data_IF_651214758951
#
_entry.id   IF_651214758951
#
_cell.length_a   1.000
_cell.length_b   1.000
_cell.length_c   1.000
_cell.angle_alpha   90.00
_cell.angle_beta   90.00
_cell.angle_gamma   90.00
#
_symmetry.space_group_name_H-M   'P 1'
#
loop_
_entity.id
_entity.type
_entity.pdbx_description
1 polymer ?
#
# COMPACT_ATOMS: atom_id res chain seq x y z
N UNK A 1 -7.30 -10.71 20.97
CA UNK A 1 -6.42 -10.71 22.13
C UNK A 1 -5.46 -9.19 22.26
N UNK A 2 -4.92 -8.94 20.77
CA UNK A 2 -4.33 -7.60 20.85
C UNK A 2 -5.01 -6.24 21.09
N UNK A 3 -6.25 -6.21 20.73
CA UNK A 3 -7.64 -5.55 21.09
C UNK A 3 -7.76 -5.38 22.67
N UNK A 4 -7.80 -6.60 22.95
CA UNK A 4 -7.59 -6.82 24.86
C UNK A 4 -6.67 -5.80 25.46
N UNK A 5 -5.47 -6.16 25.07
CA UNK A 5 -4.27 -5.58 25.50
C UNK A 5 -4.29 -4.33 25.47
N UNK A 6 -4.70 -3.66 24.00
CA UNK A 6 -4.58 -2.61 23.78
C UNK A 6 -5.58 -1.34 24.60
N UNK A 7 -6.72 -1.97 24.66
CA UNK A 7 -8.07 -1.58 25.49
C UNK A 7 -7.87 -1.29 26.77
N UNK A 8 -6.93 -2.75 27.80
CA UNK A 8 -6.28 -2.70 29.11
C UNK A 8 -4.87 -1.58 29.00
N UNK A 9 -4.11 -1.81 28.04
CA UNK A 9 -2.94 -0.44 28.22
C UNK A 9 -3.84 0.97 28.23
N UNK A 10 -5.21 1.06 27.71
CA UNK A 10 -5.47 2.64 27.45
C UNK A 10 -6.15 2.84 28.83
N UNK A 11 -7.17 1.69 29.36
CA UNK A 11 -7.73 1.97 30.54
C UNK A 11 -6.93 2.14 31.79
N UNK A 12 -5.90 1.74 31.60
CA UNK A 12 -4.65 1.43 32.59
C UNK A 12 -4.60 0.27 33.85
N UNK A 13 -5.02 -0.47 33.29
CA UNK A 13 -5.41 -2.09 33.87
C UNK A 13 -4.01 -2.89 33.81
N UNK A 14 -3.58 -2.43 32.62
CA UNK A 14 -2.61 -3.66 31.96
C UNK A 14 -1.40 -4.03 33.24
N UNK A 15 -1.27 -5.12 34.02
CA UNK A 15 -0.12 -4.81 35.25
C UNK A 15 1.36 -5.09 34.24
N UNK A 16 2.03 -4.11 35.28
CA UNK A 16 3.75 -4.02 34.42
C UNK A 16 4.61 -5.15 34.37
N UNK A 17 3.92 -6.47 34.83
CA UNK A 17 4.49 -7.68 34.51
C UNK A 17 4.23 -7.86 32.57
N UNK A 18 3.44 -7.24 31.96
CA UNK A 18 3.21 -7.73 31.08
C UNK A 18 3.72 -5.97 29.41
N UNK A 19 4.80 -6.89 29.15
CA UNK A 19 6.04 -6.43 28.10
C UNK A 19 6.13 -7.02 26.85
N UNK A 20 6.50 -6.44 26.15
CA UNK A 20 6.73 -7.04 25.00
C UNK A 20 7.45 -6.38 24.06
N UNK A 21 8.69 -6.64 23.14
CA UNK A 21 9.49 -5.73 21.79
C UNK A 21 8.34 -5.97 20.73
N UNK A 22 8.36 -7.12 20.69
CA UNK A 22 7.55 -7.58 19.24
C UNK A 22 6.26 -8.06 19.56
N UNK A 23 5.20 -7.92 18.73
CA UNK A 23 3.48 -8.47 18.58
C UNK A 23 3.65 -9.82 19.58
N UNK A 24 4.78 -10.92 18.98
CA UNK A 24 4.61 -11.87 19.72
C UNK A 24 4.99 -11.84 21.20
N UNK A 25 6.31 -11.62 21.53
CA UNK A 25 6.24 -11.58 23.32
C UNK A 25 5.60 -10.68 24.11
N UNK A 26 4.90 -9.44 23.44
CA UNK A 26 3.99 -9.28 23.95
C UNK A 26 2.54 -9.74 24.29
N UNK A 27 2.41 -10.80 23.48
CA UNK A 27 1.39 -11.65 23.24
C UNK A 27 1.43 -13.02 24.46
N UNK A 28 2.72 -13.44 24.38
CA UNK A 28 3.18 -14.25 25.53
C UNK A 28 3.34 -13.63 27.01
N UNK A 29 3.66 -12.78 27.13
CA UNK A 29 3.68 -12.15 28.85
C UNK A 29 2.34 -12.04 29.07
N UNK A 30 1.80 -11.37 28.06
CA UNK A 30 0.13 -11.27 28.52
C UNK A 30 -0.08 -12.44 28.85
N UNK A 31 -0.75 -13.71 28.12
CA UNK A 31 -0.52 -15.00 28.18
C UNK A 31 -0.07 -15.67 29.45
N UNK A 32 0.81 -15.22 29.64
CA UNK A 32 1.59 -15.91 31.04
C UNK A 32 1.04 -15.10 32.13
N UNK A 33 0.74 -14.20 32.12
CA UNK A 33 0.03 -13.10 33.19
C UNK A 33 -1.69 -14.01 33.42
N UNK A 34 -2.68 -13.98 32.55
CA UNK A 34 -3.62 -14.14 32.46
C UNK A 34 -4.27 -15.75 32.46
N UNK A 35 -2.98 -16.63 32.15
CA UNK A 35 -3.03 -17.94 31.94
C UNK A 35 -3.43 -18.20 30.26
N UNK A 36 -3.20 -19.86 30.34
CA UNK A 36 -3.06 -20.12 28.81
C UNK A 36 -4.91 -20.76 28.38
N UNK A 37 -5.85 -20.44 28.91
CA UNK A 37 -7.10 -20.80 28.81
C UNK A 37 -7.67 -19.55 29.17
N UNK A 38 -7.48 -17.62 29.31
CA UNK A 38 -8.10 -17.04 29.04
C UNK A 38 -8.26 -16.70 27.64
N UNK A 39 -9.16 -16.10 27.41
CA UNK A 39 -10.02 -15.84 26.31
C UNK A 39 -11.00 -14.24 26.04
N UNK A 40 -10.21 -13.51 25.03
CA UNK A 40 -11.19 -12.00 25.60
C UNK A 40 -12.24 -12.20 25.11
N UNK A 41 -13.29 -11.21 26.18
CA UNK A 41 -14.92 -11.29 25.99
C UNK A 41 -15.39 -11.25 24.53
N UNK A 42 -15.03 -10.70 23.73
CA UNK A 42 -15.73 -10.44 22.42
C UNK A 42 -14.95 -11.34 20.73
N UNK A 43 -13.82 -12.67 21.67
CA UNK A 43 -13.48 -13.18 20.48
C UNK A 43 -14.56 -14.17 19.83
N UNK A 44 -14.63 -14.35 18.22
CA UNK A 44 -15.32 -15.23 17.94
C UNK A 44 -15.48 -16.56 18.48
N UNK A 45 -16.89 -17.42 18.25
CA UNK A 45 -16.73 -18.36 18.71
C UNK A 45 -15.85 -19.81 17.85
N UNK A 46 -15.54 -19.56 16.55
CA UNK A 46 -14.49 -20.17 16.06
C UNK A 46 -13.16 -20.08 16.39
N UNK A 47 -12.80 -19.15 16.79
CA UNK A 47 -11.18 -18.96 17.36
C UNK A 47 -10.87 -18.39 18.46
N UNK A 48 -12.47 -19.36 19.28
CA UNK A 48 -12.04 -19.51 20.81
C UNK A 48 -10.84 -20.69 20.87
N UNK A 49 -9.93 -20.53 22.25
CA UNK A 49 -9.09 -21.77 22.71
C UNK A 49 -9.51 -21.98 23.79
N UNK A 50 -9.03 -23.34 24.11
CA UNK A 50 -9.82 -23.83 25.46
C UNK A 50 -8.10 -24.92 26.31
N UNK A 51 -8.14 -24.68 27.42
CA UNK A 51 -7.33 -25.51 28.27
C UNK A 51 -7.23 -26.91 27.89
N UNK A 52 -8.64 -27.83 26.78
CA UNK A 52 -8.38 -28.85 25.61
C UNK A 52 -7.68 -28.77 24.31
N UNK A 53 -7.43 -27.50 24.42
CA UNK A 53 -7.00 -26.66 22.83
C UNK A 53 -6.79 -25.75 23.09
N UNK A 54 -5.48 -25.07 23.57
CA UNK A 54 -4.62 -24.12 23.86
C UNK A 54 -4.19 -23.46 22.22
N UNK A 55 -4.20 -22.06 22.89
CA UNK A 55 -3.50 -20.97 21.61
C UNK A 55 -2.20 -21.72 21.16
N UNK A 56 -1.93 -22.30 20.26
CA UNK A 56 -0.74 -22.41 19.78
C UNK A 56 -0.28 -21.31 18.87
N UNK A 57 0.91 -20.77 19.13
CA UNK A 57 1.14 -19.55 18.22
C UNK A 57 2.55 -20.59 17.40
N UNK A 58 2.16 -21.12 16.27
CA UNK A 58 3.42 -21.38 15.22
C UNK A 58 4.37 -20.29 14.97
N UNK A 59 5.76 -20.16 14.93
CA UNK A 59 6.38 -19.62 14.41
C UNK A 59 6.35 -20.06 13.00
N UNK A 60 5.82 -19.13 12.16
CA UNK A 60 5.22 -19.17 10.82
C UNK A 60 6.61 -18.98 9.67
N UNK A 61 8.11 -19.08 10.52
CA UNK A 61 9.46 -18.67 10.03
C UNK A 61 9.54 -20.62 9.56
N UNK A 62 8.62 -20.87 9.40
CA UNK A 62 9.06 -22.55 8.74
C UNK A 62 7.80 -22.89 7.97
N UNK A 63 6.66 -22.05 8.20
CA UNK A 63 5.35 -22.91 7.47
C UNK A 63 5.83 -23.12 5.70
N UNK A 64 6.23 -24.21 5.09
CA UNK A 64 6.35 -24.58 4.29
C UNK A 64 4.65 -24.27 3.80
N UNK A 65 4.33 -23.24 2.83
CA UNK A 65 2.89 -23.40 2.58
C UNK A 65 2.80 -24.42 1.41
N UNK A 66 1.90 -25.81 1.44
CA UNK A 66 1.77 -26.48 0.67
C UNK A 66 0.68 -25.52 -0.17
N UNK A 67 1.29 -25.45 -1.59
CA UNK A 67 0.41 -25.11 -2.66
C UNK A 67 -1.57 -25.78 -3.25
N UNK A 68 -1.00 -27.24 -2.59
CA UNK A 68 -2.27 -28.04 -2.98
C UNK A 68 -3.37 -27.92 -2.05
N UNK A 69 -3.72 -27.01 -1.84
CA UNK A 69 -4.50 -26.91 -0.59
C UNK A 69 -5.34 -25.82 -1.35
N UNK A 70 -4.94 -24.49 -2.83
CA UNK A 70 -5.36 -23.87 -3.49
C UNK A 70 -5.61 -24.49 -5.14
N UNK A 71 -7.37 -25.00 -5.29
CA UNK A 71 -7.54 -25.44 -6.16
C UNK A 71 -8.15 -24.25 -7.22
N UNK A 72 -6.95 -23.64 -8.14
CA UNK A 72 -8.30 -22.42 -8.86
C UNK A 72 -8.02 -23.69 -9.82
N UNK A 73 -8.50 -24.51 -10.43
CA UNK A 73 -9.10 -24.78 -11.78
C UNK A 73 -9.75 -23.99 -12.19
N UNK A 74 -9.34 -23.41 -13.08
CA UNK A 74 -9.91 -22.90 -14.39
C UNK A 74 -11.14 -23.54 -15.22
N UNK A 75 -12.58 -22.96 -14.93
CA UNK A 75 -13.43 -23.51 -15.59
C UNK A 75 -12.87 -23.82 -17.15
N UNK A 76 -13.66 -24.66 -18.07
CA UNK A 76 -13.74 -25.16 -19.32
C UNK A 76 -14.24 -23.74 -20.20
N UNK A 77 -13.62 -22.92 -20.70
CA UNK A 77 -14.32 -22.18 -21.92
C UNK A 77 -15.20 -22.96 -22.40
N UNK A 78 -16.57 -22.81 -22.73
CA UNK A 78 -18.10 -23.32 -23.06
C UNK A 78 -17.68 -22.81 -24.75
N UNK A 79 -17.59 -22.74 -25.90
CA UNK A 79 -17.48 -22.45 -26.99
C UNK A 79 -18.99 -21.99 -26.79
N UNK A 80 -18.91 -20.46 -28.10
CA UNK A 80 -20.06 -20.35 -28.30
C UNK A 80 -21.02 -20.92 -29.33
N UNK A 81 -21.82 -21.60 -29.54
CA UNK A 81 -22.72 -21.81 -30.19
C UNK A 81 -23.22 -20.69 -31.41
N UNK A 82 -22.75 -21.20 -32.19
CA UNK A 82 -23.18 -20.02 -33.80
C UNK A 82 -24.72 -19.96 -33.75
N UNK A 83 -25.60 -18.98 -33.91
CA UNK A 83 -26.69 -18.71 -34.25
C UNK A 83 -26.92 -17.89 -34.83
N UNK A 84 -27.45 -18.37 -36.37
CA UNK A 84 -28.10 -17.92 -37.50
C UNK A 84 -29.21 -17.06 -36.76
N UNK A 85 -29.52 -15.81 -37.12
CA UNK A 85 -30.60 -15.14 -36.98
C UNK A 85 -32.04 -15.50 -37.95
N UNK A 86 -32.73 -15.22 -37.73
CA UNK A 86 -34.09 -14.27 -38.71
C UNK A 86 -34.88 -13.62 -38.13
N UNK A 87 -34.87 -12.62 -38.88
CA UNK A 87 -36.07 -11.69 -38.42
C UNK A 87 -37.30 -12.07 -38.40
N UNK A 88 -38.52 -11.52 -38.07
CA UNK A 88 -39.45 -11.32 -37.70
C UNK A 88 -39.85 -10.10 -36.55
N UNK A 89 -40.45 -9.29 -37.67
CA UNK A 89 -41.39 -8.15 -37.04
C UNK A 89 -42.93 -8.67 -36.35
N UNK A 90 -43.24 -8.48 -35.42
CA UNK A 90 -44.72 -8.29 -35.01
C UNK A 90 -44.76 -7.44 -33.80
N UNK A 91 -45.90 -6.74 -33.70
CA UNK A 91 -46.79 -5.75 -33.51
C UNK A 91 -47.27 -5.85 -31.73
N UNK A 92 -48.01 -5.05 -30.69
CA UNK A 92 -48.73 -4.69 -29.61
C UNK A 92 -48.98 -6.12 -28.23
N UNK A 93 -49.08 -5.80 -27.27
CA UNK A 93 -49.73 -4.69 -26.56
C UNK A 93 -49.70 -4.56 -25.34
N UNK A 94 -49.97 -3.79 -24.94
CA UNK A 94 -50.47 -3.03 -23.47
C UNK A 94 -51.48 -3.81 -22.28
N UNK A 95 -51.33 -3.99 -20.95
CA UNK A 95 -51.85 -4.08 -19.94
C UNK A 95 -51.48 -4.23 -18.57
N UNK A 96 -51.17 -3.45 -17.51
CA UNK A 96 -51.01 -3.68 -16.07
C UNK A 96 -52.73 -4.04 -15.56
N UNK A 97 -52.60 -4.18 -13.81
CA UNK A 97 -51.84 -5.06 -12.91
C UNK A 97 -53.09 -5.30 -12.42
N UNK A 98 -52.27 -6.40 -11.29
CA UNK A 98 -53.33 -7.31 -10.12
C UNK A 98 -52.27 -7.61 -8.94
N UNK A 99 -52.09 -6.84 -7.62
CA UNK A 99 -52.35 -7.40 -6.55
C UNK A 99 -51.66 -8.58 -6.08
N UNK A 100 -51.70 -8.18 -4.32
CA UNK A 100 -51.72 -8.86 -2.93
C UNK A 100 -50.83 -10.22 -2.80
N UNK A 101 -49.64 -10.23 -2.02
CA UNK A 101 -49.86 -9.89 -0.64
C UNK A 101 -50.10 -11.67 0.12
N UNK A 102 -49.15 -12.18 0.35
CA UNK A 102 -49.28 -12.96 1.39
C UNK A 102 -48.02 -13.27 2.33
N UNK A 103 -47.63 -12.83 3.39
CA UNK A 103 -46.35 -13.18 4.79
C UNK A 103 -47.15 -15.08 5.36
N UNK A 104 -45.94 -15.27 5.86
CA UNK A 104 -45.82 -16.57 6.97
C UNK A 104 -44.35 -16.98 6.78
N UNK A 105 -44.63 -16.91 8.51
CA UNK A 105 -43.10 -16.71 9.17
C UNK A 105 -42.12 -17.68 9.43
N UNK A 106 -41.03 -17.60 10.53
CA UNK A 106 -40.29 -18.56 10.71
C UNK A 106 -40.82 -19.08 11.87
N UNK A 107 -39.99 -20.34 12.26
CA UNK A 107 -39.67 -20.45 13.71
C UNK A 107 -38.39 -20.78 14.35
N UNK A 108 -37.87 -19.94 15.36
CA UNK A 108 -36.87 -19.98 16.69
C UNK A 108 -36.79 -20.87 16.97
N UNK A 109 -35.56 -21.03 17.38
CA UNK A 109 -34.50 -22.06 17.92
C UNK A 109 -35.11 -23.04 19.27
N UNK A 110 -34.59 -23.97 19.45
CA UNK A 110 -34.20 -24.56 21.55
C UNK A 110 -33.24 -24.60 21.16
N UNK A 111 -32.26 -25.01 22.66
CA UNK A 111 -31.09 -24.90 23.08
C UNK A 111 -31.29 -26.06 23.95
N UNK A 112 -30.91 -27.06 24.24
CA UNK A 112 -30.80 -27.84 25.52
C UNK A 112 -29.48 -28.68 25.97
N UNK A 113 -28.87 -28.27 26.71
CA UNK A 113 -27.51 -28.72 27.39
C UNK A 113 -28.01 -29.47 28.52
N UNK A 114 -27.40 -30.62 28.88
CA UNK A 114 -26.98 -30.91 30.38
C UNK A 114 -26.27 -32.23 30.13
N UNK A 115 -24.93 -31.80 30.66
CA UNK A 115 -23.61 -32.72 31.36
C UNK A 115 -24.00 -33.24 32.51
N UNK A 116 -23.43 -34.66 32.91
CA UNK A 116 -22.30 -34.62 34.40
C UNK A 116 -22.54 -36.14 34.24
N UNK A 117 -20.98 -36.63 33.98
CA UNK A 117 -20.45 -37.41 34.99
C UNK A 117 -20.52 -38.93 35.47
N UNK A 118 -19.64 -39.71 35.90
CA UNK A 118 -18.11 -39.60 36.14
C UNK A 118 -18.23 -41.12 37.39
N UNK A 119 -16.78 -42.13 36.52
CA UNK A 119 -16.43 -42.88 37.06
C UNK A 119 -15.22 -44.06 36.77
N UNK A 120 -13.59 -43.49 37.57
CA UNK A 120 -12.61 -43.97 37.57
C UNK A 120 -12.88 -45.30 38.63
N UNK A 121 -12.10 -45.81 38.72
CA UNK A 121 -10.58 -46.15 37.98
C UNK A 121 -10.34 -47.87 37.96
N UNK A 122 -9.32 -48.34 37.15
CA UNK A 122 -8.52 -49.47 37.98
C UNK A 122 -6.88 -49.59 37.79
N UNK A 123 -6.16 -50.34 38.57
CA UNK A 123 -4.60 -49.59 38.87
C UNK A 123 -4.03 -50.95 37.39
N UNK A 124 -2.53 -50.64 37.83
CA UNK A 124 -1.30 -52.08 37.73
C UNK A 124 -0.94 -52.04 36.01
N UNK A 125 0.43 -52.07 36.03
CA UNK A 125 1.52 -52.48 36.54
C UNK A 125 2.93 -51.88 35.80
N UNK A 126 4.06 -51.80 36.61
CA UNK A 126 5.07 -51.28 36.24
C UNK A 126 5.89 -52.56 36.05
N UNK A 127 6.65 -53.02 34.94
CA UNK A 127 7.87 -53.96 35.32
C UNK A 127 8.69 -53.36 34.12
N UNK A 128 10.10 -53.34 34.56
CA UNK A 128 10.86 -52.85 34.36
C UNK A 128 11.64 -54.42 33.91
N UNK A 129 13.16 -54.03 32.77
CA UNK A 129 14.15 -54.94 32.12
C UNK A 129 14.57 -54.57 31.19
N UNK A 130 15.57 -54.02 30.91
CA UNK A 130 16.70 -54.63 29.85
C UNK A 130 16.93 -53.09 28.73
N UNK A 131 18.37 -52.82 29.03
CA UNK A 131 19.09 -52.01 28.14
C UNK A 131 20.05 -53.14 27.16
N UNK A 132 19.98 -52.65 25.79
CA UNK A 132 20.54 -52.65 24.81
C UNK A 132 21.13 -51.67 24.05
N UNK A 133 22.61 -51.72 24.21
CA UNK A 133 23.39 -50.84 23.54
C UNK A 133 23.59 -50.74 22.17
N UNK A 134 22.71 -49.31 21.62
CA UNK A 134 23.08 -49.23 20.40
C UNK A 134 23.90 -48.01 20.33
N UNK A 135 25.37 -48.53 19.17
CA UNK A 135 25.92 -47.50 19.00
C UNK A 135 25.99 -46.93 17.86
N UNK A 136 25.53 -45.47 17.64
CA UNK A 136 25.08 -44.52 16.68
C UNK A 136 26.58 -44.31 16.21
N UNK A 137 27.10 -44.79 15.03
CA UNK A 137 28.36 -43.79 14.47
C UNK A 137 27.68 -42.56 14.05
N UNK A 138 28.59 -41.67 14.61
CA UNK A 138 28.53 -39.95 14.50
C UNK A 138 29.34 -40.10 12.87
N UNK A 139 28.68 -39.49 11.94
CA UNK A 139 28.80 -39.34 10.29
C UNK A 139 29.25 -37.48 10.72
N UNK A 140 30.32 -36.96 10.33
CA UNK A 140 31.09 -36.16 10.21
C UNK A 140 29.69 -34.79 9.39
N UNK A 141 29.28 -33.97 9.68
CA UNK A 141 28.80 -32.94 8.98
C UNK A 141 29.62 -32.29 8.25
N UNK A 142 29.65 -32.41 6.87
CA UNK A 142 29.97 -31.94 5.48
C UNK A 142 29.93 -30.22 5.86
N UNK A 143 31.25 -29.22 5.82
CA UNK A 143 31.41 -27.98 5.77
C UNK A 143 30.30 -27.43 4.97
N UNK A 144 29.86 -26.37 4.95
CA UNK A 144 28.80 -25.75 4.59
C UNK A 144 29.17 -25.76 3.20
N UNK A 145 28.85 -26.62 2.02
CA UNK A 145 28.76 -25.79 0.54
C UNK A 145 28.18 -24.36 0.86
N UNK A 146 28.91 -23.37 0.20
CA UNK A 146 28.42 -22.09 0.30
C UNK A 146 27.22 -21.90 -0.98
N UNK A 147 25.78 -21.88 -0.53
CA UNK A 147 25.12 -21.54 -1.44
C UNK A 147 24.98 -20.43 -1.75
N UNK A 148 25.25 -20.53 -3.90
CA UNK A 148 25.66 -19.44 -4.34
C UNK A 148 24.32 -18.55 -3.83
N UNK A 149 24.08 -17.58 -3.48
CA UNK A 149 23.69 -16.54 -3.03
C UNK A 149 22.88 -16.44 -4.83
N UNK A 150 21.46 -16.28 -4.51
CA UNK A 150 21.12 -16.29 -5.97
C UNK A 150 20.56 -14.85 -5.94
N UNK A 151 21.52 -13.45 -6.36
CA UNK A 151 21.02 -12.49 -6.66
C UNK A 151 20.52 -12.85 -7.72
N UNK A 152 19.25 -11.99 -8.26
CA UNK A 152 18.89 -12.23 -9.54
C UNK A 152 18.31 -10.49 -9.20
N UNK A 153 19.01 -9.92 -9.60
CA UNK A 153 19.18 -8.45 -9.80
C UNK A 153 18.60 -8.14 -11.19
N UNK A 154 18.33 -8.88 -11.95
CA UNK A 154 18.02 -9.05 -13.66
C UNK A 154 16.46 -9.09 -13.62
N UNK A 155 15.59 -8.43 -13.82
CA UNK A 155 14.65 -8.31 -14.33
C UNK A 155 14.12 -9.77 -15.25
N UNK A 156 15.17 -9.86 -16.17
CA UNK A 156 14.98 -10.94 -17.41
C UNK A 156 15.35 -12.71 -17.26
N UNK A 157 15.20 -13.37 -15.91
CA UNK A 157 15.36 -14.41 -15.58
C UNK A 157 13.84 -15.43 -15.65
N UNK A 158 12.89 -14.79 -16.69
CA UNK A 158 12.18 -16.15 -16.88
C UNK A 158 12.58 -17.61 -16.58
N UNK A 159 11.89 -18.02 -15.48
CA UNK A 159 12.25 -19.59 -15.25
C UNK A 159 11.55 -20.42 -16.51
N UNK A 160 12.59 -21.01 -17.32
CA UNK A 160 12.31 -21.56 -18.52
C UNK A 160 11.38 -22.94 -17.53
N UNK A 161 10.68 -23.03 -17.35
CA UNK A 161 9.45 -24.30 -17.69
C UNK A 161 8.18 -23.88 -18.76
N UNK A 162 7.56 -24.69 -19.27
CA UNK A 162 6.81 -24.92 -19.99
C UNK A 162 5.41 -24.31 -19.58
N UNK A 163 5.10 -23.33 -18.97
CA UNK A 163 3.77 -22.89 -18.39
C UNK A 163 3.01 -22.94 -20.24
N UNK A 164 1.93 -23.52 -19.74
CA UNK A 164 0.77 -23.34 -21.00
C UNK A 164 0.03 -22.30 -20.85
N UNK A 165 0.47 -20.66 -20.44
CA UNK A 165 -0.23 -19.91 -20.98
C UNK A 165 -0.90 -19.58 -21.51
N UNK A 166 -1.40 -19.34 -21.81
CA UNK A 166 -2.42 -18.29 -23.19
C UNK A 166 -1.82 -17.06 -23.71
N UNK A 167 -1.45 -17.33 -25.20
CA UNK A 167 -0.96 -15.57 -25.45
C UNK A 167 -2.48 -14.73 -25.42
N UNK A 168 -1.90 -13.50 -25.20
CA UNK A 168 -2.53 -12.51 -24.68
C UNK A 168 -2.93 -12.45 -25.82
N UNK A 169 -4.04 -11.87 -26.87
CA UNK A 169 -4.16 -11.80 -28.10
C UNK A 169 -3.81 -10.15 -28.27
N UNK A 170 -3.16 -9.79 -29.40
CA UNK A 170 -2.26 -8.52 -29.35
C UNK A 170 -3.49 -7.49 -29.46
N UNK A 171 -4.91 -8.38 -30.05
CA UNK A 171 -5.51 -6.85 -30.20
C UNK A 171 -6.24 -6.28 -28.99
N UNK A 172 -6.02 -6.75 -28.06
CA UNK A 172 -6.55 -6.37 -26.54
C UNK A 172 -6.06 -4.84 -25.96
N UNK A 173 -4.72 -4.39 -26.55
CA UNK A 173 -4.11 -3.42 -26.11
C UNK A 173 -4.12 -2.21 -27.39
N UNK A 174 -4.84 -1.44 -27.60
CA UNK A 174 -4.24 -0.01 -28.41
C UNK A 174 -3.94 1.16 -27.20
N UNK A 175 -2.68 1.09 -26.90
CA UNK A 175 -2.21 1.86 -25.34
C UNK A 175 -2.75 3.11 -25.92
N UNK A 176 -2.82 3.69 -26.73
CA UNK A 176 -3.16 5.03 -27.17
C UNK A 176 -4.99 5.44 -27.05
N UNK A 177 -5.62 5.04 -26.37
CA UNK A 177 -6.51 5.46 -26.04
C UNK A 177 -7.12 5.98 -24.65
N UNK A 178 -7.01 5.11 -23.88
CA UNK A 178 -6.98 4.96 -22.47
C UNK A 178 -6.32 5.14 -20.73
N UNK A 179 -6.25 5.75 -20.04
CA UNK A 179 -5.34 5.00 -19.20
C UNK A 179 -5.63 3.67 -18.66
N UNK A 180 -4.29 3.35 -18.60
CA UNK A 180 -3.96 1.68 -17.21
C UNK A 180 -3.93 1.80 -15.99
N UNK A 181 -4.66 0.91 -15.38
CA UNK A 181 -4.61 1.08 -13.87
C UNK A 181 -3.99 -0.69 -13.54
N UNK A 182 -3.91 -1.07 -12.54
CA UNK A 182 -3.73 -2.50 -12.47
C UNK A 182 -5.38 -2.87 -10.95
N UNK A 183 -5.30 -4.49 -11.18
CA UNK A 183 -6.65 -4.73 -9.96
C UNK A 183 -5.30 -5.67 -9.54
N UNK A 184 -6.14 -4.80 -8.34
CA UNK A 184 -6.21 -5.28 -6.60
C UNK A 184 -5.65 -6.28 -6.53
N UNK A 185 -4.81 -6.39 -5.47
CA UNK A 185 -4.56 -7.81 -4.88
C UNK A 185 -3.52 -7.79 -4.03
N UNK A 186 -3.64 -8.89 -2.82
CA UNK A 186 -2.76 -9.17 -2.03
C UNK A 186 -2.45 -7.73 -1.07
N UNK A 187 -3.26 -6.81 -1.22
CA UNK A 187 -3.24 -5.42 0.00
C UNK A 187 -2.51 -4.62 -0.85
N UNK A 188 -2.56 -4.73 -2.24
CA UNK A 188 -1.48 -3.72 -3.27
C UNK A 188 -2.03 -1.96 -3.32
N UNK A 189 -3.10 -2.23 -2.87
CA UNK A 189 -3.77 -0.75 -3.23
C UNK A 189 -2.97 0.82 -3.04
N UNK A 190 -1.97 0.71 -2.52
CA UNK A 190 -1.04 1.60 -2.43
C UNK A 190 -0.12 1.60 -3.51
N UNK A 191 0.48 0.59 -3.49
CA UNK A 191 0.97 0.42 -5.26
C UNK A 191 0.21 0.25 -6.42
N UNK A 192 -0.86 -0.43 -6.21
CA UNK A 192 -1.42 -0.01 -7.78
C UNK A 192 -1.69 1.73 -8.07
N UNK A 193 -2.40 2.77 -7.18
CA UNK A 193 -2.38 4.02 -7.43
C UNK A 193 -1.24 4.34 -7.58
N UNK A 194 -0.42 4.11 -6.95
CA UNK A 194 0.81 5.29 -7.51
C UNK A 194 1.49 4.88 -8.60
N UNK A 195 1.60 3.03 -9.17
CA UNK A 195 1.59 2.64 -10.43
C UNK A 195 0.61 3.22 -11.65
N UNK A 196 -0.42 3.69 -11.23
CA UNK A 196 -1.60 4.03 -12.06
C UNK A 196 -0.80 5.38 -12.57
N UNK A 197 -0.94 6.19 -11.48
CA UNK A 197 -0.08 7.54 -11.81
C UNK A 197 0.73 7.83 -12.44
N UNK A 198 1.72 7.02 -11.93
CA UNK A 198 3.32 6.94 -12.65
C UNK A 198 3.58 6.64 -14.26
N UNK A 199 2.69 5.27 -14.30
CA UNK A 199 2.71 4.87 -15.84
C UNK A 199 2.12 5.62 -16.38
N UNK A 200 1.10 6.05 -16.24
CA UNK A 200 0.06 7.06 -17.43
C UNK A 200 0.61 8.44 -17.86
N UNK A 201 1.81 8.50 -16.50
CA UNK A 201 2.73 10.05 -16.51
C UNK A 201 3.79 10.01 -17.73
N UNK A 202 4.35 8.70 -17.51
CA UNK A 202 5.38 8.59 -18.05
C UNK A 202 5.24 8.13 -19.20
N UNK A 203 3.83 7.57 -19.87
CA UNK A 203 3.69 7.16 -20.92
C UNK A 203 3.26 7.98 -21.82
N UNK A 204 2.43 9.09 -21.01
CA UNK A 204 2.09 10.58 -22.03
C UNK A 204 3.50 11.27 -22.30
N UNK A 205 4.49 11.16 -21.64
CA UNK A 205 6.33 11.77 -22.31
C UNK A 205 6.36 11.19 -23.65
N UNK A 206 6.00 9.69 -23.80
CA UNK A 206 6.38 9.36 -24.93
C UNK A 206 6.37 10.26 -26.38
N UNK A 207 5.07 10.92 -26.03
CA UNK A 207 5.10 11.94 -27.27
C UNK A 207 6.04 13.36 -27.42
N UNK A 208 6.61 13.74 -26.51
CA UNK A 208 7.91 14.58 -26.78
C UNK A 208 7.83 15.70 -25.81
N UNK A 209 6.46 15.96 -24.35
CA UNK A 209 5.98 16.76 -23.44
C UNK A 209 6.46 16.24 -21.99
N UNK A 210 6.72 15.04 -22.06
CA UNK A 210 6.49 14.54 -20.29
C UNK A 210 8.04 14.52 -19.99
N UNK A 211 8.12 13.78 -19.08
CA UNK A 211 9.35 13.69 -17.51
C UNK A 211 10.43 12.70 -17.81
N UNK A 212 11.59 12.74 -17.69
CA UNK A 212 12.37 12.13 -17.94
C UNK A 212 12.88 11.47 -16.03
N UNK A 213 12.22 10.70 -15.95
CA UNK A 213 12.07 9.95 -14.79
C UNK A 213 13.91 9.55 -14.25
N UNK A 214 14.64 9.25 -15.28
CA UNK A 214 15.82 9.16 -14.78
C UNK A 214 16.64 10.25 -14.67
N UNK A 215 16.01 11.95 -14.57
CA UNK A 215 16.51 13.22 -13.85
C UNK A 215 16.31 12.97 -12.45
N UNK A 216 15.86 12.23 -12.32
CA UNK A 216 16.27 12.32 -10.26
C UNK A 216 17.36 10.90 -9.91
N UNK A 217 18.21 10.68 -11.09
CA UNK A 217 18.90 9.82 -10.78
C UNK A 217 18.93 8.71 -9.55
N UNK A 218 17.74 7.93 -9.84
CA UNK A 218 17.78 7.15 -8.31
C UNK A 218 17.02 5.78 -9.06
N UNK A 219 17.74 4.62 -8.44
CA UNK A 219 17.35 3.11 -9.00
C UNK A 219 15.90 2.87 -9.10
N UNK A 220 14.80 3.38 -8.61
CA UNK A 220 13.83 3.11 -8.05
C UNK A 220 12.80 3.37 -9.74
N UNK A 221 13.59 4.56 -10.30
CA UNK A 221 12.56 5.16 -11.44
C UNK A 221 13.37 4.69 -11.98
N UNK A 222 14.63 4.40 -12.51
CA UNK A 222 15.08 3.37 -13.62
C UNK A 222 14.50 2.31 -13.70
N UNK A 223 14.30 1.69 -12.57
CA UNK A 223 13.59 0.51 -12.64
C UNK A 223 12.39 0.48 -13.06
N UNK A 224 11.37 1.77 -11.96
CA UNK A 224 10.29 1.45 -12.95
C UNK A 224 9.64 1.65 -14.63
N UNK A 225 11.06 2.98 -15.01
CA UNK A 225 11.03 3.36 -16.38
C UNK A 225 11.10 1.78 -17.44
N UNK A 226 12.05 1.18 -17.13
CA UNK A 226 12.35 -0.04 -17.71
C UNK A 226 11.39 -1.24 -17.53
N UNK A 227 10.79 -1.57 -16.17
CA UNK A 227 9.60 -2.17 -16.34
C UNK A 227 8.39 -2.16 -16.99
N UNK A 228 8.23 -0.52 -16.87
CA UNK A 228 6.92 0.03 -18.17
C UNK A 228 7.31 0.10 -19.23
N UNK A 229 8.51 -0.18 -19.84
CA UNK A 229 8.71 -0.24 -21.53
C UNK A 229 8.65 -2.19 -21.47
N UNK A 230 8.73 -2.55 -20.70
CA UNK A 230 8.53 -4.07 -20.83
C UNK A 230 7.16 -4.67 -21.06
N UNK A 231 6.27 -3.56 -20.07
CA UNK A 231 4.68 -3.58 -19.63
C UNK A 231 3.95 -3.20 -21.94
N UNK A 232 4.92 -2.31 -22.11
CA UNK A 232 4.63 -1.56 -23.27
C UNK A 232 4.94 -2.63 -24.42
N UNK A 233 6.02 -3.31 -24.25
CA UNK A 233 6.23 -4.34 -25.50
C UNK A 233 5.12 -5.57 -25.25
N UNK A 234 4.69 -5.22 -24.20
CA UNK A 234 3.44 -7.01 -23.84
C UNK A 234 4.50 -8.10 -23.85
N UNK A 235 5.61 -7.76 -22.85
CA UNK A 235 6.31 -8.80 -22.09
C UNK A 235 5.74 -9.39 -20.74
N UNK A 236 5.32 -8.48 -20.14
CA UNK A 236 4.71 -8.29 -18.88
C UNK A 236 3.46 -7.71 -18.52
N UNK A 237 2.19 -8.30 -17.95
CA UNK A 237 1.01 -7.34 -17.39
C UNK A 237 1.50 -6.08 -16.33
N UNK A 238 0.84 -5.19 -16.40
CA UNK A 238 1.41 -3.94 -15.33
C UNK A 238 0.84 -4.32 -14.08
N UNK A 239 0.09 -5.28 -13.51
CA UNK A 239 0.05 -6.25 -11.95
C UNK A 239 1.80 -6.78 -12.06
N UNK A 240 2.41 -7.19 -12.98
CA UNK A 240 3.42 -8.51 -13.05
C UNK A 240 4.82 -6.83 -12.68
N UNK A 241 4.69 -5.82 -13.43
CA UNK A 241 5.40 -4.73 -12.88
C UNK A 241 5.16 -3.83 -11.10
N UNK A 242 4.37 -4.19 -11.38
CA UNK A 242 3.57 -3.74 -10.16
C UNK A 242 4.26 -4.39 -8.65
N UNK A 243 4.26 -5.59 -9.03
CA UNK A 243 4.48 -6.74 -8.21
C UNK A 243 6.00 -6.91 -8.21
N UNK A 244 6.71 -6.81 -9.11
CA UNK A 244 8.15 -6.87 -9.31
C UNK A 244 9.25 -5.32 -8.23
N UNK A 245 8.03 -4.52 -8.83
CA UNK A 245 8.18 -2.58 -7.91
C UNK A 245 8.58 -3.38 -6.48
N UNK A 246 6.96 -3.84 -5.83
CA UNK A 246 6.77 -4.33 -4.32
C UNK A 246 7.51 -5.48 -3.95
N UNK A 247 8.00 -6.40 -4.63
CA UNK A 247 9.33 -7.16 -4.49
C UNK A 247 10.57 -6.52 -4.28
N UNK A 248 11.22 -5.85 -4.96
CA UNK A 248 12.20 -4.64 -5.06
C UNK A 248 12.48 -3.88 -3.52
N UNK A 249 11.22 -3.35 -3.65
CA UNK A 249 11.35 -2.49 -2.09
C UNK A 249 11.31 -3.51 -1.18
N UNK A 250 10.50 -4.18 -1.01
CA UNK A 250 10.42 -5.52 0.13
C UNK A 250 11.89 -6.33 0.57
N UNK A 251 12.60 -5.94 -0.54
CA UNK A 251 13.56 -7.00 -0.61
C UNK A 251 14.94 -5.74 0.45
N UNK A 252 14.73 -4.51 -0.20
CA UNK A 252 15.92 -3.64 0.12
C UNK A 252 15.55 -2.51 1.62
N UNK A 253 14.03 -2.93 1.38
CA UNK A 253 13.53 -1.96 3.35
C UNK A 253 12.13 -3.43 3.93
N UNK A 254 12.80 -4.61 4.42
CA UNK A 254 11.95 -5.52 4.74
C UNK A 254 11.12 -5.15 5.93
N UNK A 255 11.63 -4.33 6.82
CA UNK A 255 11.16 -3.84 7.93
C UNK A 255 10.32 -2.83 7.31
N UNK A 256 9.91 -1.96 6.22
CA UNK A 256 9.58 -1.33 6.19
C UNK A 256 8.18 -1.63 4.69
N UNK A 257 8.85 -2.52 4.18
CA UNK A 257 7.93 -2.65 2.67
C UNK A 257 7.55 -4.23 2.89
N UNK A 258 6.37 -4.72 3.58
CA UNK A 258 6.14 -6.38 3.67
C UNK A 258 5.21 -6.83 2.69
N UNK A 259 5.61 -7.79 1.62
CA UNK A 259 4.93 -7.98 0.73
C UNK A 259 3.40 -8.58 1.76
N UNK A 260 2.42 -7.91 0.75
CA UNK A 260 1.13 -8.64 1.06
C UNK A 260 0.27 -7.75 2.21
N UNK A 261 1.41 -7.00 3.15
CA UNK A 261 0.73 -6.25 3.89
C UNK A 261 0.61 -4.78 3.05
N UNK A 262 -0.58 -4.09 4.23
CA UNK A 262 -0.66 -2.54 3.85
C UNK A 262 0.15 -1.64 3.96
N UNK A 263 0.88 -0.86 3.49
CA UNK A 263 1.65 0.23 3.16
C UNK A 263 1.15 1.66 3.17
N UNK A 264 2.09 2.67 3.29
CA UNK A 264 1.68 4.09 3.33
C UNK A 264 2.11 4.57 1.50
N UNK A 265 1.43 5.46 1.38
CA UNK A 265 1.57 6.16 0.16
C UNK A 265 2.82 7.50 0.20
N UNK A 266 2.92 8.27 1.50
CA UNK A 266 4.04 8.63 1.93
C UNK A 266 5.31 7.81 2.28
N UNK A 267 5.57 6.48 2.86
CA UNK A 267 6.82 5.57 2.83
C UNK A 267 7.28 5.24 1.74
N UNK A 268 6.39 4.99 0.42
CA UNK A 268 6.51 4.55 -0.84
C UNK A 268 7.20 5.92 -1.55
N UNK A 269 6.16 6.26 -1.55
CA UNK A 269 6.91 8.32 -2.35
C UNK A 269 7.98 8.41 -1.73
N UNK A 270 8.40 8.80 -0.51
CA UNK A 270 9.91 9.03 0.00
C UNK A 270 11.09 8.24 -0.55
N UNK A 271 10.43 7.30 -0.67
CA UNK A 271 11.90 6.02 -1.37
C UNK A 271 11.93 6.13 -2.74
N UNK A 272 10.68 5.86 -3.63
CA UNK A 272 10.60 6.08 -4.96
C UNK A 272 11.15 7.79 -6.01
N UNK A 273 11.26 8.78 -4.91
CA UNK A 273 11.36 10.04 -5.22
C UNK A 273 12.71 10.12 -4.97
N UNK A 274 13.23 9.78 -4.50
CA UNK A 274 14.31 10.21 -3.87
C UNK A 274 15.48 10.89 -5.01
N UNK A 275 15.98 12.04 -4.77
CA UNK A 275 17.02 12.60 -5.27
C UNK A 275 18.55 12.02 -5.38
N UNK A 276 19.36 12.11 -6.08
CA UNK A 276 20.94 11.69 -6.09
C UNK A 276 21.56 13.44 -5.38
N UNK A 277 20.50 14.58 -5.33
CA UNK A 277 20.67 15.36 -4.44
C UNK A 277 20.61 15.69 -3.18
N UNK A 278 20.86 16.90 -2.42
CA UNK A 278 19.42 17.23 -1.57
C UNK A 278 18.47 18.01 -2.12
N UNK A 279 17.04 17.70 -2.29
CA UNK A 279 16.07 18.45 -2.39
C UNK A 279 15.24 19.53 -1.46
N UNK A 280 16.03 19.48 0.06
CA UNK A 280 16.03 20.83 0.63
C UNK A 280 16.44 20.69 1.88
N UNK A 281 16.36 21.79 2.47
CA UNK A 281 17.39 22.20 3.72
C UNK A 281 16.61 23.49 4.25
N UNK A 282 16.59 22.49 5.90
CA UNK A 282 15.72 23.77 6.73
C UNK A 282 16.57 24.31 7.48
N UNK A 283 16.56 25.86 7.79
CA UNK A 283 17.85 26.12 8.51
C UNK A 283 16.97 27.84 9.45
N UNK A 284 17.76 27.58 10.65
CA UNK A 284 16.87 29.07 11.70
C UNK A 284 18.06 30.12 10.89
N UNK A 285 17.61 31.31 10.46
CA UNK A 285 18.44 32.24 10.17
C UNK A 285 17.77 33.36 10.67
N UNK A 286 18.76 34.10 11.48
CA UNK A 286 18.33 36.24 11.57
C UNK A 286 18.58 36.62 10.65
N UNK A 287 18.36 37.91 10.73
CA UNK A 287 18.24 39.11 9.39
C UNK A 287 19.46 39.66 9.48
N UNK A 288 20.66 38.89 10.04
CA UNK A 288 21.82 38.85 9.76
C UNK A 288 22.63 37.94 9.06
N UNK A 289 21.62 37.01 8.73
CA UNK A 289 22.13 35.95 7.81
C UNK A 289 22.72 34.85 8.47
N UNK A 290 23.02 34.99 10.18
CA UNK A 290 23.47 33.72 10.84
C UNK A 290 22.38 32.63 10.57
N UNK A 291 23.24 31.60 10.17
CA UNK A 291 22.37 30.32 9.75
C UNK A 291 22.51 29.43 10.93
N UNK A 292 21.79 28.49 11.19
CA UNK A 292 21.78 27.28 12.28
C UNK A 292 20.98 26.00 11.31
N UNK A 293 21.69 25.01 10.62
CA UNK A 293 21.01 23.88 9.89
C UNK A 293 20.17 23.01 10.78
N UNK A 294 19.06 22.37 10.78
CA UNK A 294 17.95 22.19 11.60
C UNK A 294 17.61 20.79 10.86
N UNK A 295 17.67 20.37 9.54
CA UNK A 295 17.44 19.49 8.70
C UNK A 295 17.59 19.32 7.06
N UNK A 296 17.90 18.37 6.66
CA UNK A 296 18.34 18.10 5.06
C UNK A 296 17.68 16.55 4.88
N UNK A 297 16.79 16.88 3.36
CA UNK A 297 15.97 15.90 2.89
C UNK A 297 16.33 15.91 1.41
N UNK A 298 16.47 14.67 0.79
CA UNK A 298 16.69 14.15 -0.19
C UNK A 298 15.67 13.69 -1.24
N UNK A 299 14.87 13.11 -0.46
CA UNK A 299 13.73 12.58 -1.26
C UNK A 299 12.91 13.81 -1.48
N UNK A 300 12.28 14.25 -2.87
CA UNK A 300 11.30 15.01 -3.35
C UNK A 300 9.40 14.80 -3.64
N UNK A 301 9.59 14.78 -1.93
CA UNK A 301 8.51 15.13 -0.96
C UNK A 301 8.24 15.92 0.25
N UNK A 302 7.47 16.37 -0.48
CA UNK A 302 6.64 17.93 0.67
C UNK A 302 5.48 17.43 1.79
N UNK A 303 6.21 17.67 3.04
CA UNK A 303 5.46 16.92 3.81
C UNK A 303 5.05 18.59 4.93
N UNK A 304 3.18 18.52 4.71
CA UNK A 304 2.28 19.93 4.58
C UNK A 304 2.66 19.82 6.54
N UNK A 305 2.99 20.71 7.04
CA UNK A 305 3.13 21.31 8.69
C UNK A 305 2.46 22.65 8.80
N UNK A 306 2.44 22.83 10.32
CA UNK A 306 1.86 24.45 10.20
C UNK A 306 2.97 25.49 10.13
N UNK A 307 2.82 26.58 9.45
CA UNK A 307 3.99 27.48 9.16
C UNK A 307 3.21 28.64 9.90
N UNK A 308 3.23 28.31 11.29
CA UNK A 308 2.58 29.46 12.33
C UNK A 308 3.88 30.54 12.82
N UNK A 309 3.66 31.98 12.89
CA UNK A 309 2.13 32.36 12.59
C UNK A 309 1.62 32.64 11.59
N UNK A 310 1.67 32.38 10.19
CA UNK A 310 1.34 32.33 9.08
C UNK A 310 0.02 31.48 8.51
N UNK A 311 -0.94 32.00 8.05
CA UNK A 311 -1.54 30.93 7.77
C UNK A 311 -1.86 30.84 6.19
N UNK A 312 -1.91 29.36 6.21
CA UNK A 312 -2.14 29.41 4.64
C UNK A 312 -3.55 28.06 4.42
N UNK A 313 -4.12 28.45 3.14
CA UNK A 313 -5.05 27.85 2.62
C UNK A 313 -4.86 27.17 1.31
N UNK A 314 -4.02 27.22 0.55
CA UNK A 314 -3.51 26.96 -0.19
C UNK A 314 -2.65 26.03 -0.39
N UNK A 315 -1.96 24.97 -1.14
CA UNK A 315 -0.29 24.90 -1.18
C UNK A 315 0.91 25.46 -1.93
N UNK A 316 -0.09 26.35 -2.34
CA UNK A 316 1.20 27.75 -2.81
C UNK A 316 1.26 28.48 -1.88
N UNK A 317 0.10 29.08 -1.32
CA UNK A 317 0.44 29.61 -0.14
C UNK A 317 1.38 28.99 1.21
N UNK A 318 1.37 27.58 1.09
CA UNK A 318 2.13 27.07 2.50
C UNK A 318 3.79 26.65 1.63
N UNK A 319 3.93 26.85 0.70
CA UNK A 319 5.41 26.75 -0.04
C UNK A 319 5.89 27.85 0.18
N UNK A 320 5.16 28.90 -0.29
CA UNK A 320 5.36 30.07 0.08
C UNK A 320 6.12 30.80 1.74
N UNK A 321 5.12 30.52 2.39
CA UNK A 321 5.40 30.68 4.00
C UNK A 321 6.17 29.87 4.38
N UNK A 322 7.49 28.50 3.49
CA UNK A 322 8.15 28.01 4.03
C UNK A 322 9.32 28.20 3.76
N UNK A 323 9.81 29.76 3.30
CA UNK A 323 10.96 30.50 2.76
C UNK A 323 10.73 31.18 3.76
N UNK A 324 10.32 30.90 4.89
CA UNK A 324 10.94 32.02 5.74
C UNK A 324 9.22 32.48 7.26
N UNK A 325 9.50 31.41 8.08
CA UNK A 325 8.50 31.21 9.09
C UNK A 325 9.15 31.54 10.01
N UNK A 326 8.32 32.84 10.83
CA UNK A 326 9.44 33.68 11.56
C UNK A 326 8.96 32.67 13.00
N UNK A 327 10.40 32.73 13.82
CA UNK A 327 10.29 31.80 15.13
C UNK A 327 9.72 32.80 16.67
N UNK A 328 8.83 33.02 16.83
CA UNK A 328 8.22 33.67 18.19
C UNK A 328 9.37 33.69 19.26
N UNK A 329 9.53 32.61 19.87
CA UNK A 329 10.72 32.21 20.69
C UNK A 329 12.16 32.40 20.20
N UNK A 330 12.60 32.08 19.41
CA UNK A 330 14.10 31.50 19.22
C UNK A 330 14.57 32.93 18.54
N UNK A 331 16.17 32.69 19.31
CA UNK A 331 17.06 34.41 18.95
C UNK A 331 18.15 33.56 18.57
N UNK A 332 18.83 34.31 17.85
CA UNK A 332 20.31 34.27 17.08
C UNK A 332 21.08 34.21 18.26
N UNK A 333 22.33 33.05 18.64
CA UNK A 333 23.14 32.84 19.85
C UNK A 333 24.17 33.69 19.37
N UNK A 334 24.38 34.63 18.21
CA UNK A 334 25.57 35.48 17.51
C UNK A 334 25.43 36.65 18.04
N UNK A 335 23.99 37.29 17.16
CA UNK A 335 23.14 38.79 17.07
C UNK A 335 22.04 39.05 18.29
N UNK A 336 21.32 37.75 18.76
CA UNK A 336 20.09 38.00 19.44
C UNK A 336 18.70 38.50 18.94
N UNK A 337 18.95 38.53 17.48
CA UNK A 337 18.05 39.11 16.51
C UNK A 337 16.90 38.00 16.42
N UNK A 338 15.79 38.07 16.17
CA UNK A 338 14.64 37.15 15.98
C UNK A 338 14.87 36.54 14.76
N UNK A 339 15.12 34.98 14.93
CA UNK A 339 15.36 33.70 13.99
C UNK A 339 13.95 33.28 13.00
N UNK A 340 14.06 33.21 12.03
CA UNK A 340 13.18 32.49 11.20
C UNK A 340 13.81 31.17 10.66
N UNK A 341 12.47 29.81 10.81
CA UNK A 341 12.42 28.86 9.77
C UNK A 341 12.82 29.27 8.11
N UNK A 342 13.78 28.96 7.05
CA UNK A 342 14.08 29.06 6.58
C UNK A 342 13.83 27.88 5.66
N UNK A 343 12.88 27.51 4.56
CA UNK A 343 13.57 26.37 3.62
C UNK A 343 14.15 26.41 2.43
N UNK A 344 15.04 25.93 2.08
CA UNK A 344 15.42 26.40 0.82
C UNK A 344 15.47 24.98 -0.12
N UNK A 345 14.94 25.02 -1.02
CA UNK A 345 14.78 24.33 -2.38
C UNK A 345 16.44 23.97 -3.20
N UNK A 346 16.87 23.12 -2.91
CA UNK A 346 18.38 23.41 -4.01
C UNK A 346 18.13 22.28 -5.22
N UNK A 347 16.79 21.92 -5.43
CA UNK A 347 16.95 21.30 -6.53
C UNK A 347 15.17 21.03 -7.14
N UNK A 348 15.01 21.09 -8.66
CA UNK A 348 13.41 21.13 -8.90
C UNK A 348 13.49 19.84 -9.68
N UNK A 349 12.75 18.91 -9.03
CA UNK A 349 12.60 17.39 -9.40
C UNK A 349 12.02 17.22 -10.70
N UNK A 350 12.21 16.61 -11.49
CA UNK A 350 11.20 15.86 -12.47
C UNK A 350 9.49 15.71 -11.85
N UNK A 351 9.56 15.36 -10.66
CA UNK A 351 8.47 14.77 -9.93
C UNK A 351 8.27 15.31 -8.64
N UNK A 352 7.50 15.86 -8.16
CA UNK A 352 7.13 16.41 -6.54
C UNK A 352 6.17 15.64 -5.83
N UNK A 353 6.20 15.27 -4.90
CA UNK A 353 4.98 14.20 -4.26
C UNK A 353 4.45 15.77 -3.36
N UNK A 354 3.40 16.23 -2.67
CA UNK A 354 2.88 16.59 -1.64
C UNK A 354 1.81 15.62 -1.13
N UNK A 355 2.84 15.51 0.88
CA UNK A 355 1.84 14.46 1.21
C UNK A 355 0.68 15.33 2.17
N UNK A 356 -0.51 15.27 2.11
CA UNK A 356 -1.49 16.17 2.63
C UNK A 356 -2.49 14.90 3.44
N UNK A 357 -2.31 14.14 3.48
CA UNK A 357 -3.04 13.80 4.52
C UNK A 357 -3.54 14.02 6.09
N UNK A 358 -4.78 14.44 5.98
CA UNK A 358 -5.20 14.95 7.31
C UNK A 358 -5.53 16.00 6.95
N UNK A 359 -4.88 17.29 5.95
CA UNK A 359 -5.18 18.93 5.90
C UNK A 359 -6.28 18.90 4.85
N UNK A 360 -7.22 19.80 5.15
CA UNK A 360 -8.17 20.50 4.54
C UNK A 360 -8.00 21.71 3.39
N UNK A 361 -6.94 20.92 2.67
CA UNK A 361 -6.41 21.26 1.20
C UNK A 361 -7.09 20.95 -0.35
N UNK A 362 -7.75 22.24 -0.70
CA UNK A 362 -8.12 21.93 -2.07
C UNK A 362 -6.71 21.28 -2.83
N UNK A 363 -6.78 20.54 -3.79
CA UNK A 363 -5.34 20.27 -4.57
C UNK A 363 -5.32 21.38 -5.83
N UNK A 364 -4.21 21.98 -5.85
CA UNK A 364 -4.33 22.99 -7.05
C UNK A 364 -3.58 21.99 -8.31
N UNK A 365 -4.40 22.77 -9.39
CA UNK A 365 -3.94 22.23 -10.56
C UNK A 365 -2.07 22.71 -10.91
N UNK A 366 -1.99 23.80 -10.55
CA UNK A 366 -0.23 23.86 -10.97
C UNK A 366 0.23 24.50 -9.51
N UNK A 367 1.50 24.56 -9.17
CA UNK A 367 2.25 25.06 -8.00
C UNK A 367 3.65 25.72 -8.61
N UNK A 368 4.24 26.43 -7.84
CA UNK A 368 5.21 27.09 -8.13
C UNK A 368 6.23 26.78 -6.87
N UNK A 369 7.80 26.01 -7.36
CA UNK A 369 8.88 25.71 -6.46
C UNK A 369 9.81 26.78 -6.56
N UNK A 370 9.99 27.56 -5.33
CA UNK A 370 11.12 28.69 -5.46
C UNK A 370 12.42 28.27 -5.13
N UNK A 371 13.77 27.49 -5.79
CA UNK A 371 14.78 27.06 -5.55
C UNK A 371 15.73 27.95 -5.87
N UNK A 372 17.28 27.50 -5.22
CA UNK A 372 18.15 28.32 -5.29
C UNK A 372 18.87 28.44 -6.70
N UNK A 373 18.42 27.79 -7.62
CA UNK A 373 18.18 27.64 -9.23
C UNK A 373 17.18 29.23 -10.16
N UNK A 374 15.94 28.92 -9.18
CA UNK A 374 15.09 29.85 -9.98
C UNK A 374 13.32 29.46 -9.51
N UNK A 375 12.67 30.14 -10.48
CA UNK A 375 11.22 29.95 -9.92
C UNK A 375 10.83 28.43 -11.13
N UNK A 376 10.43 27.27 -10.42
CA UNK A 376 9.82 26.55 -11.08
C UNK A 376 8.32 26.07 -11.52
N UNK A 377 7.43 25.77 -12.17
CA UNK A 377 6.43 25.44 -12.31
C UNK A 377 5.51 24.03 -12.69
N UNK A 378 5.22 23.06 -11.41
CA UNK A 378 4.51 21.74 -11.73
C UNK A 378 3.05 22.10 -11.92
N UNK A 379 2.84 21.14 -12.77
CA UNK A 379 1.59 20.80 -12.99
C UNK A 379 0.56 19.21 -12.25
N UNK A 380 -0.52 19.30 -11.63
CA UNK A 380 -1.08 17.87 -10.99
C UNK A 380 -1.01 16.88 -11.82
N UNK A 381 -0.11 16.05 -12.04
CA UNK A 381 0.08 14.71 -12.71
C UNK A 381 -1.48 13.62 -12.27
N UNK A 382 -1.46 13.43 -10.72
CA UNK A 382 -2.38 12.81 -10.18
C UNK A 382 -2.48 12.61 -8.69
N UNK A 383 -3.68 12.02 -7.99
CA UNK A 383 -3.83 12.56 -6.86
C UNK A 383 -4.37 10.69 -6.47
N UNK A 384 -3.61 10.75 -5.11
CA UNK A 384 -4.19 9.59 -4.43
C UNK A 384 -5.00 9.73 -3.35
N UNK A 385 -6.13 9.32 -3.23
CA UNK A 385 -7.10 9.44 -2.42
C UNK A 385 -7.08 7.91 -0.84
N UNK A 386 -7.17 8.37 0.33
CA UNK A 386 -7.08 7.41 1.16
C UNK A 386 -8.88 7.24 2.29
N UNK A 387 -9.45 6.27 2.21
CA UNK A 387 -10.29 6.26 3.11
C UNK A 387 -10.60 4.73 3.60
N UNK A 388 -11.63 4.11 4.18
CA UNK A 388 -11.89 2.76 4.56
C UNK A 388 -10.58 1.74 4.62
N UNK A 389 -9.51 2.12 4.66
CA UNK A 389 -8.21 1.41 4.40
C UNK A 389 -7.71 1.18 3.06
N UNK A 390 -8.39 1.47 1.99
CA UNK A 390 -8.21 1.46 0.72
C UNK A 390 -7.90 2.64 -0.05
N UNK A 391 -6.99 2.38 -1.27
CA UNK A 391 -6.38 3.49 -1.90
C UNK A 391 -7.03 3.68 -2.90
N UNK A 392 -7.29 4.66 -3.25
CA UNK A 392 -7.81 5.16 -4.94
C UNK A 392 -6.62 6.11 -5.64
N UNK A 393 -7.12 6.19 -7.14
CA UNK A 393 -5.87 7.19 -7.67
C UNK A 393 -6.85 7.96 -9.02
N UNK A 394 -6.82 9.33 -8.97
CA UNK A 394 -6.96 9.74 -10.29
C UNK A 394 -5.64 10.44 -10.85
N UNK A 395 -5.63 10.41 -11.84
CA UNK A 395 -4.72 10.50 -13.08
C UNK A 395 -4.88 11.36 -14.12
N UNK A 396 -4.35 12.44 -14.19
CA UNK A 396 -4.33 14.03 -15.23
C UNK A 396 -3.50 14.12 -15.87
N UNK A 397 -4.32 13.94 -17.49
CA UNK A 397 -3.56 13.88 -18.36
C UNK A 397 -2.89 15.31 -19.36
N UNK A 398 -2.40 15.69 -20.35
CA UNK A 398 -2.17 16.75 -21.06
C UNK A 398 -3.09 17.77 -21.64
N UNK A 399 -4.33 17.13 -21.21
CA UNK A 399 -5.40 17.38 -22.32
C UNK A 399 -6.27 18.23 -20.57
N UNK A 400 -5.76 18.52 -19.20
CA UNK A 400 -6.66 18.31 -18.51
C UNK A 400 -7.87 17.23 -17.80
N UNK A 401 -8.03 16.34 -18.64
CA UNK A 401 -9.19 15.18 -18.40
C UNK A 401 -8.04 14.59 -17.24
N UNK A 402 -9.39 13.82 -16.44
CA UNK A 402 -9.28 13.41 -14.90
C UNK A 402 -9.83 11.90 -15.21
N UNK A 403 -9.15 11.09 -14.89
CA UNK A 403 -8.95 9.48 -14.87
C UNK A 403 -9.56 9.03 -13.49
N UNK A 404 -10.31 8.44 -13.24
CA UNK A 404 -10.35 7.53 -11.80
C UNK A 404 -10.09 6.04 -12.18
N UNK A 405 -9.27 5.38 -11.09
CA UNK A 405 -9.36 4.41 -11.13
C UNK A 405 -9.41 3.87 -9.65
N UNK A 406 -9.89 3.07 -9.12
CA UNK A 406 -9.86 1.78 -8.10
C UNK A 406 -9.87 0.34 -8.61
N UNK A 407 -8.69 0.13 -8.32
CA UNK A 407 -7.67 -1.49 -8.80
C UNK A 407 -9.00 -2.35 -7.95
N UNK A 408 -9.52 -2.19 -7.30
CA UNK A 408 -10.65 -3.22 -6.70
C UNK A 408 -12.20 -3.24 -7.52
N UNK A 409 -12.47 -2.32 -8.05
CA UNK A 409 -13.58 -1.92 -8.88
C UNK A 409 -13.66 -1.98 -10.07
N UNK A 410 -12.67 -1.25 -10.97
CA UNK A 410 -12.19 -1.03 -12.37
C UNK A 410 -11.03 -1.71 -12.65
N UNK A 411 -10.47 -2.53 -12.02
CA UNK A 411 -9.66 -3.26 -12.11
C UNK A 411 -8.32 -2.69 -13.04
N UNK A 412 -7.69 -3.11 -14.54
CA UNK A 412 -7.26 -2.38 -15.06
C UNK A 412 -7.69 -1.39 -15.89
N UNK A 413 -8.91 -0.69 -15.89
CA UNK A 413 -9.59 0.93 -16.96
C UNK A 413 -9.78 1.48 -15.59
N UNK A 414 -9.07 3.00 -16.54
CA UNK A 414 -9.75 4.16 -16.06
C UNK A 414 -10.89 4.50 -16.09
N UNK A 415 -11.42 5.23 -15.47
CA UNK A 415 -13.23 5.32 -15.80
C UNK A 415 -12.77 7.69 -15.71
N UNK A 416 -13.09 7.69 -17.01
CA UNK A 416 -12.63 9.61 -17.52
C UNK A 416 -14.23 10.00 -16.92
N UNK A 417 -13.99 11.12 -15.84
CA UNK A 417 -14.75 11.91 -15.55
C UNK A 417 -14.94 13.00 -16.00
N UNK A 418 -14.03 13.53 -16.92
CA UNK A 418 -13.91 14.99 -17.43
C UNK A 418 -13.05 15.76 -17.16
N UNK A 419 -13.09 17.05 -17.60
CA UNK A 419 -12.23 18.44 -17.56
C UNK A 419 -11.81 18.50 -16.20
N UNK A 420 -10.47 18.58 -15.36
CA UNK A 420 -10.39 18.80 -14.39
C UNK A 420 -10.99 20.26 -13.48
N UNK A 421 -11.39 21.08 -14.08
CA UNK A 421 -12.31 22.55 -13.60
C UNK A 421 -13.54 22.12 -13.29
N UNK A 422 -14.20 21.04 -13.63
CA UNK A 422 -15.56 20.32 -13.65
C UNK A 422 -15.57 19.01 -12.81
N UNK A 423 -14.25 18.76 -12.17
CA UNK A 423 -14.40 17.89 -11.25
C UNK A 423 -13.64 17.85 -9.83
N UNK A 424 -14.63 17.46 -9.05
CA UNK A 424 -14.49 18.19 -7.20
C UNK A 424 -13.18 17.28 -7.05
N UNK A 425 -11.88 17.49 -6.66
CA UNK A 425 -10.27 16.85 -6.59
C UNK A 425 -10.68 16.56 -5.45
N UNK A 426 -11.01 17.71 -4.64
CA UNK A 426 -11.37 17.29 -2.66
C UNK A 426 -11.79 15.77 -2.76
N UNK A 427 -12.68 15.20 -3.54
CA UNK A 427 -13.27 13.87 -2.67
C UNK A 427 -13.00 13.04 -3.95
N UNK A 428 -12.69 11.80 -4.11
CA UNK A 428 -13.03 11.16 -4.95
C UNK A 428 -14.83 10.17 -4.99
N UNK A 429 -14.75 9.98 -6.31
CA UNK A 429 -16.34 9.04 -6.01
C UNK A 429 -17.14 8.56 -5.10
N UNK A 430 -16.14 7.73 -4.32
CA UNK A 430 -16.78 6.86 -2.89
C UNK A 430 -15.99 7.92 -1.53
N UNK A 431 -16.62 9.20 -1.15
CA UNK A 431 -16.13 9.46 -0.71
C UNK A 431 -14.84 9.91 0.65
N UNK A 432 -13.64 9.43 -0.46
CA UNK A 432 -11.87 9.40 0.12
C UNK A 432 -11.57 10.62 0.16
N UNK A 433 -10.44 11.35 0.46
CA UNK A 433 -9.89 12.50 0.68
C UNK A 433 -8.12 12.10 0.17
N UNK A 434 -7.71 13.47 -0.61
CA UNK A 434 -6.16 13.35 -0.71
C UNK A 434 -5.59 12.99 0.63
N UNK A 435 -4.81 11.77 0.30
CA UNK A 435 -3.32 11.85 0.87
C UNK A 435 -2.61 12.45 0.60
N UNK A 436 -2.11 11.92 -1.18
CA UNK A 436 -0.79 13.10 -1.24
C UNK A 436 -1.13 12.97 -3.38
N UNK A 437 -0.46 14.15 -3.51
CA UNK A 437 -0.81 15.13 -4.66
C UNK A 437 0.31 14.65 -5.58
N UNK A 438 0.87 14.23 -6.43
CA UNK A 438 1.55 14.00 -7.53
C UNK A 438 2.03 15.13 -8.54
N UNK A 439 2.74 15.77 -8.93
CA UNK A 439 3.06 16.95 -9.26
C UNK A 439 4.17 16.42 -10.49
N UNK A 440 4.18 16.69 -11.74
CA UNK A 440 4.96 17.46 -12.44
C UNK A 440 5.54 18.31 -13.05
N UNK A 441 7.08 18.16 -13.47
CA UNK A 441 7.20 19.65 -13.95
C UNK A 441 7.04 19.83 -15.23
N UNK A 442 6.97 21.36 -15.64
CA UNK A 442 6.37 21.79 -16.75
C UNK A 442 7.75 22.44 -17.82
#
# INVERSE_FOLDING_TARGET
MLDDITKQVYEGTLPDTVHGITRYSLIQSFQAHVGDAYTPPNMDQGLMWSSVRPFEMEDTTHAIWAKDFITHKPFPLVEPVSTTSPTNFGTLDTVQPGAAVVDRPAPLVTLTAHSRLTGLPNTTRIRSVGAASGTHKFTPMKPSEKRKGRASDTFNQRHIAPDKRSHVPSDWYNPLAEPVGCSWSNNSCAYDAVTFVLYNTWNADQDGIGVDFAELGNRWMDLSTAAFRKFTLGEYMLEEVRDYLRRALSREYPGEFIFGANTSIEALTMRMFRSNGIFSVSDKVCGSEHATPVSSQQCCVVMLHSTAPLQWNTLQQFLDNTLSVPSRHARCDTCDAPLCKRTTYNIAPPLLCMAVAFNDVAPGLSVRLTTSIGITEYRLAGIVYYGELHFTARYIDSDLIVWFNDGMVQHRRATREGPAQHVDLAIDPNGKTPDSLIYMRT
#
